data_IF_874417671681
#
_entry.id   IF_874417671681
#
_cell.length_a   1.000
_cell.length_b   1.000
_cell.length_c   1.000
_cell.angle_alpha   90.00
_cell.angle_beta   90.00
_cell.angle_gamma   90.00
#
_symmetry.space_group_name_H-M   'P 1'
#
loop_
_entity.id
_entity.type
_entity.pdbx_description
1 polymer ?
#
# COMPACT_ATOMS: atom_id res chain seq x y z
N UNK A 1 3.80 -15.97 -6.88
CA UNK A 1 3.47 -15.03 -7.27
C UNK A 1 3.85 -13.56 -6.33
N UNK A 2 4.71 -13.15 -7.76
CA UNK A 2 5.61 -11.90 -7.12
C UNK A 2 4.77 -10.72 -6.86
N UNK A 3 4.97 -10.39 -5.85
CA UNK A 3 4.10 -8.98 -4.95
C UNK A 3 5.30 -7.96 -6.37
N UNK A 4 5.17 -7.79 -7.28
CA UNK A 4 6.12 -6.77 -7.61
C UNK A 4 5.42 -5.27 -7.38
N UNK A 5 4.31 -5.09 -7.40
CA UNK A 5 3.71 -3.64 -7.26
C UNK A 5 2.47 -4.03 -6.49
N UNK A 6 2.28 -2.29 -5.64
CA UNK A 6 1.91 -2.40 -4.60
C UNK A 6 -0.08 -2.53 -4.93
N UNK A 7 -0.28 -2.59 -6.19
CA UNK A 7 -1.97 -2.95 -6.75
C UNK A 7 -1.71 -4.41 -6.38
N UNK A 8 -0.74 -5.17 -6.77
CA UNK A 8 -0.49 -7.12 -6.58
C UNK A 8 -0.15 -7.14 -5.26
N UNK A 9 0.49 -6.21 -4.45
CA UNK A 9 -0.23 -6.27 -2.61
C UNK A 9 -0.99 -6.14 -1.87
N UNK A 10 -1.61 -5.07 -2.48
CA UNK A 10 -3.19 -4.85 -1.98
C UNK A 10 -4.11 -5.97 -2.08
N UNK A 11 -3.94 -7.02 -3.31
CA UNK A 11 -4.79 -7.91 -4.22
C UNK A 11 -4.52 -9.07 -2.98
N UNK A 12 -3.59 -9.61 -3.09
CA UNK A 12 -3.11 -10.57 -1.92
C UNK A 12 -3.12 -10.18 -0.58
N UNK A 13 -3.37 -9.41 -0.01
CA UNK A 13 -3.76 -8.64 1.23
C UNK A 13 -5.17 -8.90 1.28
N UNK A 14 -6.06 -8.36 0.20
CA UNK A 14 -7.42 -8.74 0.28
C UNK A 14 -7.92 -9.78 0.15
N UNK A 15 -7.32 -10.81 0.14
CA UNK A 15 -7.66 -12.63 -0.17
C UNK A 15 -7.30 -12.89 1.22
N UNK A 16 -6.22 -12.57 1.93
CA UNK A 16 -5.93 -12.73 3.41
C UNK A 16 -7.17 -12.40 4.30
N UNK A 17 -7.70 -10.69 3.94
CA UNK A 17 -8.33 -9.74 4.81
C UNK A 17 -9.36 -9.62 3.95
N UNK A 18 -10.12 -10.32 3.45
CA UNK A 18 -11.41 -9.56 2.72
C UNK A 18 -11.99 -8.27 2.67
N UNK A 19 -11.70 -7.40 1.98
CA UNK A 19 -12.34 -6.20 2.64
C UNK A 19 -11.43 -5.00 2.92
N UNK A 20 -10.16 -5.63 2.88
CA UNK A 20 -8.83 -4.44 3.14
C UNK A 20 -8.71 -3.38 2.36
N UNK A 21 -9.10 -3.25 1.44
CA UNK A 21 -8.64 -2.98 -0.14
C UNK A 21 -9.49 -1.32 0.34
N UNK A 22 -10.63 -1.17 1.06
CA UNK A 22 -11.51 -0.34 1.21
C UNK A 22 -10.76 0.42 2.58
N UNK A 23 -10.29 -0.01 3.63
CA UNK A 23 -9.85 0.48 4.56
C UNK A 23 -8.48 0.99 4.50
N UNK A 24 -7.48 0.29 3.22
CA UNK A 24 -5.98 0.51 2.31
C UNK A 24 -6.40 1.98 1.76
N UNK A 25 -7.23 2.27 1.08
CA UNK A 25 -7.80 3.09 0.64
C UNK A 25 -7.72 4.52 0.70
N UNK A 26 -7.85 4.61 2.30
CA UNK A 26 -7.90 5.37 2.89
C UNK A 26 -6.94 5.97 3.82
N UNK A 27 -5.93 5.30 3.59
CA UNK A 27 -4.68 5.89 4.39
C UNK A 27 -3.72 6.45 2.79
N UNK A 28 -2.72 6.78 3.49
CA UNK A 28 -1.27 7.10 2.58
C UNK A 28 0.01 6.02 2.96
N UNK A 29 0.40 5.34 1.91
CA UNK A 29 1.76 4.53 1.69
C UNK A 29 2.83 4.84 1.44
N UNK A 30 3.90 4.56 2.96
CA UNK A 30 5.12 4.77 2.83
C UNK A 30 5.73 3.44 2.54
N UNK A 31 6.69 3.49 1.11
CA UNK A 31 7.35 2.59 0.62
C UNK A 31 8.98 3.11 0.65
N UNK A 32 9.85 2.28 1.21
CA UNK A 32 11.28 2.60 1.93
C UNK A 32 11.44 3.81 2.45
N UNK A 33 10.51 4.38 3.26
CA UNK A 33 10.55 5.97 3.60
C UNK A 33 10.17 7.00 3.13
N UNK A 34 9.20 6.36 1.56
CA UNK A 34 8.90 7.92 0.75
C UNK A 34 7.36 7.41 0.81
N UNK A 35 6.42 8.92 1.01
CA UNK A 35 5.14 8.97 1.13
C UNK A 35 4.70 8.90 -0.12
N UNK A 36 3.70 8.32 -0.58
CA UNK A 36 2.46 8.33 -1.45
C UNK A 36 1.37 8.46 -1.42
N UNK A 37 0.45 9.27 -1.89
CA UNK A 37 -0.82 9.62 -1.52
C UNK A 37 -1.48 8.91 -2.43
N UNK A 38 -1.12 8.08 -3.69
CA UNK A 38 -1.43 7.33 -4.52
C UNK A 38 -0.28 6.80 -5.28
N UNK A 39 -0.16 4.98 -4.66
CA UNK A 39 1.01 4.46 -4.93
C UNK A 39 0.32 3.36 -6.02
N UNK A 40 -0.56 3.17 -6.39
CA UNK A 40 -1.10 2.33 -7.38
C UNK A 40 -0.36 1.35 -8.11
N UNK A 41 0.05 2.23 -8.74
CA UNK A 41 1.41 1.73 -9.98
C UNK A 41 2.76 0.88 -9.47
N UNK A 42 2.91 1.47 -8.04
CA UNK A 42 4.42 1.72 -7.65
C UNK A 42 5.00 0.08 -7.70
N UNK A 43 6.07 0.04 -7.68
CA UNK A 43 6.70 -1.13 -7.85
C UNK A 43 7.45 -1.74 -6.78
N UNK A 44 7.02 -2.70 -5.91
CA UNK A 44 7.42 -3.35 -4.79
C UNK A 44 8.62 -4.20 -4.95
N UNK A 45 10.13 -4.18 -4.29
CA UNK A 45 10.50 -5.07 -4.11
C UNK A 45 10.61 -6.14 -2.88
N UNK A 46 10.69 -7.47 -2.87
CA UNK A 46 10.69 -8.20 -1.88
C UNK A 46 10.86 -7.77 -0.86
N UNK A 47 12.20 -7.08 -0.99
CA UNK A 47 12.68 -6.67 0.17
C UNK A 47 11.94 -4.96 1.03
N UNK A 48 11.23 -5.02 0.07
CA UNK A 48 11.01 -2.90 0.51
C UNK A 48 10.05 -3.44 1.67
N UNK A 49 9.84 -2.47 2.77
CA UNK A 49 9.21 -2.24 3.46
C UNK A 49 7.60 -0.78 3.22
N UNK A 50 7.03 -1.25 3.58
CA UNK A 50 5.87 -0.63 3.42
C UNK A 50 4.79 -1.01 4.48
N UNK A 51 4.50 0.82 4.98
CA UNK A 51 3.95 0.72 5.76
C UNK A 51 2.25 1.88 5.17
N UNK A 52 1.51 1.75 6.24
CA UNK A 52 0.31 2.72 6.08
C UNK A 52 -0.03 3.33 7.17
N UNK A 53 -0.53 4.70 6.30
CA UNK A 53 -0.23 5.29 8.24
C UNK A 53 -1.85 6.38 7.44
N UNK A 54 -2.41 6.94 8.16
CA UNK A 54 -3.51 7.96 8.04
C UNK A 54 -3.08 9.28 7.32
N UNK A 55 -3.96 9.72 6.15
CA UNK A 55 -3.40 10.35 5.56
C UNK A 55 -3.65 11.75 6.73
N UNK A 56 -2.28 12.77 6.53
CA UNK A 56 -2.00 13.95 7.30
C UNK A 56 -3.28 15.14 6.39
N UNK A 57 -4.07 15.20 7.02
CA UNK A 57 -5.05 16.26 6.76
C UNK A 57 -3.84 17.40 7.48
N UNK A 58 -3.43 18.14 6.14
CA UNK A 58 -3.07 19.94 6.45
C UNK A 58 -3.70 20.43 7.44
N UNK A 59 -3.37 21.26 8.39
CA UNK A 59 -4.12 21.48 9.85
C UNK A 59 -4.76 22.71 8.91
#
# INVERSE_FOLDING_TARGET
MDCDSYRSLVRELDKRWPGIEDVLAKTAVAINGQIYQDAWLETIAPSSEVFFMHRIEGG
#
